data_IF_267235753037
#
_entry.id   IF_267235753037
#
_cell.length_a   1.000
_cell.length_b   1.000
_cell.length_c   1.000
_cell.angle_alpha   90.00
_cell.angle_beta   90.00
_cell.angle_gamma   90.00
#
_symmetry.space_group_name_H-M   'P 1'
#
loop_
_entity.id
_entity.type
_entity.pdbx_description
1 polymer ?
#
# COMPACT_ATOMS: atom_id res chain seq x y z
N UNK A 1 -9.42 12.32 -10.81
CA UNK A 1 -9.19 10.74 -10.50
C UNK A 1 -8.50 10.97 -12.31
N UNK A 2 -8.73 11.26 -12.91
CA UNK A 2 -7.88 11.35 -14.12
C UNK A 2 -5.70 11.72 -13.56
N UNK A 3 -5.83 12.87 -12.99
CA UNK A 3 -5.02 13.16 -12.73
C UNK A 3 -4.52 12.40 -11.48
N UNK A 4 -5.25 11.78 -10.30
CA UNK A 4 -4.97 11.29 -9.37
C UNK A 4 -4.47 9.68 -9.93
N UNK A 5 -4.78 9.24 -10.77
CA UNK A 5 -4.00 7.78 -11.41
C UNK A 5 -2.73 8.26 -12.14
N UNK A 6 -2.96 9.29 -13.08
CA UNK A 6 -1.74 9.85 -13.67
C UNK A 6 -0.92 9.93 -12.76
N UNK A 7 -1.13 11.05 -11.60
CA UNK A 7 0.18 11.04 -9.94
C UNK A 7 0.50 9.63 -9.64
N UNK A 8 -0.70 8.93 -9.06
CA UNK A 8 -0.33 7.42 -8.47
C UNK A 8 0.77 6.99 -9.60
N UNK A 9 0.63 6.69 -10.61
CA UNK A 9 1.15 5.85 -11.67
C UNK A 9 2.50 6.85 -12.60
N UNK A 10 2.58 7.99 -12.31
CA UNK A 10 3.90 8.89 -12.69
C UNK A 10 4.15 8.92 -14.04
N UNK A 11 2.85 8.81 -14.77
CA UNK A 11 2.32 8.98 -15.79
C UNK A 11 2.71 10.21 -16.92
N UNK A 12 3.37 11.79 -16.22
CA UNK A 12 2.98 12.79 -16.87
C UNK A 12 5.03 12.50 -17.62
N UNK A 13 4.86 12.49 -18.91
CA UNK A 13 5.75 12.50 -20.02
C UNK A 13 6.64 11.57 -20.71
N UNK A 14 6.21 12.05 -22.28
CA UNK A 14 6.99 11.06 -23.33
C UNK A 14 8.34 10.61 -22.82
N UNK A 15 8.74 9.61 -22.76
CA UNK A 15 10.10 9.75 -22.92
C UNK A 15 10.90 8.54 -24.30
N UNK A 16 11.31 8.87 -24.29
CA UNK A 16 12.48 8.19 -25.82
C UNK A 16 13.67 8.20 -24.82
N UNK A 17 13.75 6.20 -25.19
CA UNK A 17 14.75 6.07 -24.36
C UNK A 17 16.17 6.29 -25.22
N UNK A 18 17.29 7.41 -24.87
CA UNK A 18 18.87 7.21 -25.42
C UNK A 18 19.39 5.95 -25.01
N UNK A 19 19.71 5.27 -26.32
CA UNK A 19 20.72 4.40 -26.29
C UNK A 19 21.92 5.13 -25.54
N UNK A 20 22.26 4.80 -24.31
CA UNK A 20 23.80 4.61 -23.70
C UNK A 20 24.02 2.95 -22.96
N UNK A 21 25.31 2.53 -23.55
CA UNK A 21 25.65 1.47 -23.26
C UNK A 21 26.66 0.97 -22.14
N UNK A 22 26.40 -0.12 -21.06
CA UNK A 22 27.21 -0.33 -19.71
C UNK A 22 26.63 -0.18 -18.35
N UNK A 23 26.27 -1.14 -17.55
CA UNK A 23 26.61 -2.65 -17.28
C UNK A 23 25.37 -3.34 -16.96
N UNK A 24 25.46 -4.37 -16.96
CA UNK A 24 24.63 -5.87 -16.49
C UNK A 24 24.89 -6.09 -15.44
N UNK A 25 24.38 -5.77 -14.17
CA UNK A 25 24.51 -6.74 -13.62
C UNK A 25 22.84 -6.08 -12.87
N UNK A 26 22.28 -7.41 -12.66
CA UNK A 26 21.69 -7.91 -11.78
C UNK A 26 20.12 -6.60 -11.44
N UNK A 27 19.38 -6.30 -12.78
CA UNK A 27 17.80 -6.31 -11.67
C UNK A 27 17.31 -7.26 -11.35
N UNK A 28 17.01 -6.92 -10.14
CA UNK A 28 15.95 -8.09 -9.46
C UNK A 28 15.10 -8.22 -10.63
N UNK A 29 14.63 -9.60 -10.75
CA UNK A 29 13.86 -10.13 -11.63
C UNK A 29 12.15 -9.33 -11.78
N UNK A 30 11.74 -9.32 -10.85
CA UNK A 30 10.66 -8.57 -10.53
C UNK A 30 10.14 -7.21 -10.68
N UNK A 31 11.68 -6.42 -10.71
CA UNK A 31 11.44 -5.01 -10.95
C UNK A 31 11.65 -4.61 -12.97
N UNK A 32 12.72 -5.37 -13.20
CA UNK A 32 12.14 -5.26 -14.45
C UNK A 32 10.79 -5.85 -15.20
N UNK A 33 10.21 -6.95 -14.88
CA UNK A 33 8.73 -7.22 -14.88
C UNK A 33 8.12 -6.16 -14.81
N UNK A 34 8.28 -5.45 -13.18
CA UNK A 34 7.57 -4.33 -13.44
C UNK A 34 7.78 -3.18 -14.37
N UNK A 35 8.76 -2.82 -14.79
CA UNK A 35 8.77 -1.52 -15.38
C UNK A 35 8.39 -2.02 -17.10
N UNK A 36 8.40 -3.34 -17.52
CA UNK A 36 7.66 -3.98 -18.29
C UNK A 36 6.21 -3.93 -18.87
N UNK A 37 5.67 -4.63 -16.89
CA UNK A 37 4.26 -3.74 -17.19
C UNK A 37 3.53 -2.75 -17.18
N UNK A 38 4.52 -1.52 -16.54
CA UNK A 38 4.44 -0.21 -16.67
C UNK A 38 3.96 0.75 -17.71
N UNK A 39 5.16 0.02 -18.71
CA UNK A 39 5.49 0.16 -19.93
C UNK A 39 4.20 -0.51 -20.80
N UNK A 40 3.87 -1.72 -20.83
CA UNK A 40 2.71 -1.95 -21.27
C UNK A 40 1.34 -1.31 -20.67
N UNK A 41 1.14 -0.89 -19.86
CA UNK A 41 0.14 -0.67 -19.46
C UNK A 41 0.30 1.40 -19.84
N UNK A 42 1.06 1.50 -19.70
CA UNK A 42 1.71 3.17 -20.48
C UNK A 42 1.23 3.37 -22.33
N UNK A 43 1.08 2.11 -23.00
CA UNK A 43 0.77 1.64 -24.25
C UNK A 43 -0.65 2.45 -24.57
N UNK A 44 -0.97 2.96 -25.82
CA UNK A 44 -2.25 3.72 -26.14
C UNK A 44 -3.16 2.75 -25.66
N UNK A 45 -4.51 2.52 -25.63
CA UNK A 45 -5.81 1.76 -25.18
C UNK A 45 -6.18 1.00 -26.87
N UNK A 46 -5.49 1.75 -28.44
CA UNK A 46 -5.47 1.19 -29.58
C UNK A 46 -4.75 2.51 -30.61
N UNK A 47 -4.24 2.35 -31.54
CA UNK A 47 -3.03 3.19 -32.25
C UNK A 47 -4.36 4.33 -32.60
N UNK A 48 -3.68 5.75 -32.08
CA UNK A 48 -4.21 6.86 -32.36
C UNK A 48 -5.16 7.38 -30.71
N UNK A 49 -4.96 6.57 -29.74
CA UNK A 49 -5.96 6.91 -28.88
C UNK A 49 -5.37 7.70 -27.77
N UNK A 50 -5.46 8.85 -28.68
CA UNK A 50 -4.86 10.24 -27.51
C UNK A 50 -5.26 10.18 -25.98
N UNK A 51 -6.44 9.77 -25.91
CA UNK A 51 -7.37 9.89 -24.30
C UNK A 51 -6.65 8.84 -23.42
N UNK A 52 -6.76 7.57 -23.57
CA UNK A 52 -6.41 6.78 -22.56
C UNK A 52 -5.40 5.83 -23.41
N UNK A 53 -4.67 5.59 -22.00
CA UNK A 53 -3.81 4.29 -21.81
C UNK A 53 -4.57 3.31 -21.91
N UNK A 54 -4.04 1.79 -22.05
CA UNK A 54 -4.90 0.67 -21.45
C UNK A 54 -4.75 0.64 -19.98
N UNK A 55 -3.87 1.12 -19.02
CA UNK A 55 -3.50 0.93 -17.99
C UNK A 55 -5.04 2.04 -16.99
N UNK A 56 -5.23 3.04 -18.14
CA UNK A 56 -5.71 4.21 -17.49
C UNK A 56 -7.42 4.09 -17.66
N UNK A 57 -7.66 2.75 -18.70
CA UNK A 57 -9.17 2.74 -19.43
C UNK A 57 -9.36 1.11 -18.19
N UNK A 58 -8.53 0.46 -18.42
CA UNK A 58 -8.77 -0.76 -17.18
C UNK A 58 -9.35 -0.18 -15.73
N UNK A 59 -8.31 0.58 -15.21
CA UNK A 59 -8.51 1.11 -13.70
C UNK A 59 -10.03 1.81 -13.97
N UNK A 60 -10.29 2.62 -14.59
CA UNK A 60 -11.69 3.64 -14.59
C UNK A 60 -12.54 2.48 -14.84
N UNK A 61 -12.35 1.30 -15.60
CA UNK A 61 -13.63 0.48 -15.46
C UNK A 61 -13.81 -0.48 -14.26
N UNK A 62 -12.76 -1.05 -13.64
CA UNK A 62 -12.67 -1.58 -12.67
C UNK A 62 -13.52 -0.61 -11.42
N UNK A 63 -12.54 0.53 -11.44
CA UNK A 63 -13.35 1.46 -10.03
C UNK A 63 -15.04 1.53 -10.54
N UNK A 64 -15.45 1.94 -11.75
CA UNK A 64 -16.93 1.77 -12.27
C UNK A 64 -17.49 0.94 -11.64
N UNK A 65 -17.01 -0.43 -12.10
CA UNK A 65 -17.39 -1.80 -11.47
C UNK A 65 -17.77 -2.09 -10.02
N UNK A 66 -16.76 -1.15 -9.33
CA UNK A 66 -16.86 -1.43 -7.79
C UNK A 66 -17.35 -0.29 -7.25
N UNK A 67 -17.61 1.01 -7.62
CA UNK A 67 -18.26 2.24 -7.03
C UNK A 67 -20.05 1.69 -7.51
N UNK A 68 -20.48 0.60 -8.75
CA UNK A 68 -21.97 0.85 -8.89
C UNK A 68 -22.13 -0.92 -8.79
N UNK A 69 -21.31 -1.52 -7.54
CA UNK A 69 -21.50 -2.84 -7.47
C UNK A 69 -22.01 -3.73 -8.94
N UNK A 70 -21.66 -3.51 -9.79
CA UNK A 70 -21.41 -4.19 -10.79
C UNK A 70 -20.89 -5.83 -10.70
N UNK A 71 -21.75 -6.84 -11.09
CA UNK A 71 -20.99 -8.08 -11.08
C UNK A 71 -20.54 -8.81 -11.93
N UNK A 72 -19.66 -9.93 -11.61
CA UNK A 72 -18.79 -9.82 -12.38
C UNK A 72 -19.14 -10.36 -13.95
N UNK A 73 -20.22 -11.13 -13.88
CA UNK A 73 -20.65 -11.84 -15.20
C UNK A 73 -21.13 -10.27 -16.07
N UNK A 74 -21.51 -9.41 -15.31
CA UNK A 74 -22.21 -8.09 -16.31
C UNK A 74 -20.75 -7.23 -16.56
N UNK A 75 -19.38 -7.10 -15.76
CA UNK A 75 -18.50 -6.93 -15.74
C UNK A 75 -17.91 -7.44 -16.94
N UNK A 76 -17.76 -8.43 -17.29
CA UNK A 76 -17.28 -9.70 -18.48
C UNK A 76 -18.02 -9.30 -19.80
N UNK A 77 -19.31 -8.80 -19.26
CA UNK A 77 -19.62 -8.43 -20.65
C UNK A 77 -19.73 -7.60 -21.20
N UNK A 78 -19.56 -6.50 -20.22
CA UNK A 78 -19.15 -5.20 -20.82
C UNK A 78 -17.94 -5.21 -21.74
N UNK A 79 -16.84 -5.57 -21.04
CA UNK A 79 -15.64 -5.57 -21.54
C UNK A 79 -15.33 -6.36 -22.68
N UNK A 80 -16.22 -7.65 -23.06
CA UNK A 80 -16.51 -8.40 -24.39
C UNK A 80 -16.95 -7.66 -25.64
N UNK A 81 -18.08 -6.74 -24.96
CA UNK A 81 -18.75 -5.53 -25.94
C UNK A 81 -17.70 -3.93 -26.24
N UNK A 82 -16.72 -4.45 -25.35
CA UNK A 82 -15.64 -2.46 -25.98
C UNK A 82 -14.79 -3.53 -26.38
N UNK A 83 -14.53 -4.64 -26.29
CA UNK A 83 -13.76 -5.17 -27.13
C UNK A 83 -13.70 -5.83 -28.49
N UNK A 84 -15.13 -5.68 -28.78
CA UNK A 84 -15.39 -6.16 -30.28
C UNK A 84 -15.77 -4.70 -30.62
N UNK A 85 -16.23 -3.35 -30.25
CA UNK A 85 -16.08 -1.77 -30.35
C UNK A 85 -14.97 -1.78 -30.93
N UNK A 86 -13.86 -1.99 -30.26
CA UNK A 86 -12.59 -1.30 -30.17
C UNK A 86 -11.18 -1.51 -31.61
N UNK A 87 -10.98 -1.00 -32.36
CA UNK A 87 -10.57 -1.35 -33.25
C UNK A 87 -9.12 -2.74 -33.42
N UNK A 88 -8.37 -2.54 -31.92
CA UNK A 88 -7.70 -3.06 -31.27
C UNK A 88 -7.88 -3.82 -29.80
N UNK A 89 -9.26 -3.92 -30.12
CA UNK A 89 -9.71 -4.55 -28.28
C UNK A 89 -9.14 -5.39 -28.00
N UNK A 90 -8.58 -6.72 -28.95
CA UNK A 90 -7.68 -7.80 -28.09
C UNK A 90 -6.87 -7.50 -27.06
N UNK A 91 -5.68 -6.54 -27.16
CA UNK A 91 -4.82 -5.84 -25.73
C UNK A 91 -5.66 -6.03 -24.43
N UNK A 92 -6.59 -5.67 -24.58
CA UNK A 92 -7.79 -5.98 -22.96
C UNK A 92 -7.46 -7.31 -22.38
N UNK A 93 -7.54 -7.62 -21.34
CA UNK A 93 -7.92 -8.59 -20.51
C UNK A 93 -9.69 -9.17 -21.44
N UNK A 94 -10.00 -10.10 -21.36
CA UNK A 94 -10.84 -11.47 -21.62
C UNK A 94 -12.07 -11.14 -20.39
N UNK A 95 -12.02 -11.10 -19.18
CA UNK A 95 -12.31 -11.28 -17.82
C UNK A 95 -11.87 -10.28 -16.74
N UNK A 96 -12.72 -10.26 -16.12
CA UNK A 96 -12.70 -9.78 -14.40
C UNK A 96 -11.07 -10.29 -13.99
N UNK A 97 -10.95 -11.66 -13.88
CA UNK A 97 -10.00 -11.92 -13.10
C UNK A 97 -8.78 -11.27 -14.27
N UNK A 98 -8.47 -11.47 -15.43
CA UNK A 98 -7.77 -10.74 -16.01
C UNK A 98 -6.69 -9.40 -15.91
N UNK A 99 -8.11 -9.04 -15.60
CA UNK A 99 -8.36 -7.38 -15.16
C UNK A 99 -7.94 -7.41 -13.74
N UNK A 100 -8.18 -7.86 -13.13
CA UNK A 100 -7.89 -8.38 -11.42
C UNK A 100 -6.00 -8.35 -11.18
N UNK A 101 -5.86 -9.34 -12.58
CA UNK A 101 -4.45 -10.23 -12.51
C UNK A 101 -3.52 -8.66 -12.64
N UNK A 102 -3.71 -7.99 -14.10
CA UNK A 102 -3.04 -6.52 -14.44
C UNK A 102 -3.10 -5.79 -13.32
N UNK A 103 -4.31 -5.16 -12.55
CA UNK A 103 -4.25 -4.29 -11.77
C UNK A 103 -3.32 -5.05 -9.97
N UNK A 104 -3.00 -6.34 -9.86
CA UNK A 104 -2.07 -6.88 -8.59
C UNK A 104 -0.42 -6.95 -9.74
N UNK A 105 -0.35 -6.94 -10.63
CA UNK A 105 0.78 -6.97 -11.54
C UNK A 105 1.51 -5.90 -11.70
N UNK A 106 0.92 -3.98 -11.81
CA UNK A 106 1.59 -3.71 -11.47
C UNK A 106 1.44 -3.24 -9.95
N UNK A 107 1.22 -3.93 -9.16
CA UNK A 107 1.24 -3.81 -7.65
C UNK A 107 0.06 -3.02 -7.13
N UNK A 108 -1.26 -2.82 -7.48
CA UNK A 108 -2.03 -2.12 -6.80
C UNK A 108 -2.73 -3.86 -6.19
N UNK A 109 -2.21 -4.41 -5.53
CA UNK A 109 -2.08 -5.85 -4.95
C UNK A 109 -2.29 -5.90 -3.85
N UNK A 110 -3.03 -6.73 -2.81
CA UNK A 110 -2.55 -7.21 -1.73
C UNK A 110 -2.53 -8.49 -1.57
N UNK A 111 -1.84 -8.83 -0.40
CA UNK A 111 -2.39 -10.20 0.20
C UNK A 111 -3.35 -10.58 1.20
N UNK A 112 -4.27 -11.18 0.96
CA UNK A 112 -5.28 -11.99 1.96
C UNK A 112 -4.65 -12.99 2.72
N UNK A 113 -4.58 -11.87 4.33
CA UNK A 113 -4.18 -12.85 5.45
C UNK A 113 -5.07 -13.67 6.34
N UNK A 114 -5.23 -14.71 7.08
CA UNK A 114 -6.67 -15.13 7.48
C UNK A 114 -5.77 -14.98 8.88
N UNK A 115 -7.62 -14.42 9.60
CA UNK A 115 -7.17 -13.71 10.96
C UNK A 115 -8.23 -14.37 12.03
N UNK A 116 -7.89 -15.14 13.21
CA UNK A 116 -8.92 -15.43 14.26
C UNK A 116 -10.14 -14.66 14.20
N UNK A 117 -11.42 -15.50 14.58
CA UNK A 117 -12.46 -14.78 14.69
C UNK A 117 -12.46 -13.55 15.59
N UNK A 118 -11.63 -14.09 17.06
CA UNK A 118 -11.55 -13.43 18.28
C UNK A 118 -10.18 -12.78 18.44
N UNK A 119 -9.72 -12.53 16.91
CA UNK A 119 -8.63 -11.07 16.99
C UNK A 119 -7.46 -11.63 17.48
N UNK A 120 -7.29 -12.75 18.21
CA UNK A 120 -6.03 -13.40 18.77
C UNK A 120 -5.10 -13.80 17.90
N UNK A 121 -4.63 -14.17 17.02
CA UNK A 121 -3.74 -14.23 16.24
C UNK A 121 -3.96 -14.00 14.58
N UNK A 122 -2.80 -13.82 13.96
CA UNK A 122 -2.76 -14.13 12.41
C UNK A 122 -2.21 -15.36 12.15
N UNK A 123 -2.91 -16.24 11.27
CA UNK A 123 -2.52 -17.58 10.68
C UNK A 123 -1.62 -17.50 9.76
N UNK A 124 -0.44 -17.07 10.27
CA UNK A 124 0.79 -17.10 8.76
C UNK A 124 2.22 -17.17 9.87
N UNK A 125 3.17 -17.33 9.37
CA UNK A 125 4.60 -17.79 9.94
C UNK A 125 4.60 -19.51 10.52
N UNK A 126 4.78 -19.36 11.64
CA UNK A 126 4.48 -20.25 12.22
C UNK A 126 2.96 -20.75 12.41
N UNK A 127 2.13 -20.28 12.00
CA UNK A 127 0.54 -20.50 12.45
C UNK A 127 0.05 -20.58 10.99
N UNK A 128 0.70 -20.23 9.70
CA UNK A 128 0.08 -20.57 8.57
C UNK A 128 -0.59 -22.07 7.99
N UNK A 129 -0.25 -23.25 8.92
CA UNK A 129 -0.67 -24.31 8.95
C UNK A 129 -1.64 -25.13 9.66
N UNK A 130 -2.03 -24.13 10.67
CA UNK A 130 -3.08 -24.88 11.71
C UNK A 130 -4.24 -24.26 11.10
N UNK A 131 -5.13 -24.62 11.39
CA UNK A 131 -6.24 -25.18 11.40
C UNK A 131 -7.69 -24.60 12.12
N UNK A 132 -6.94 -24.29 13.55
CA UNK A 132 -7.69 -23.45 14.55
C UNK A 132 -6.73 -22.47 15.12
N UNK A 133 -7.08 -21.50 15.99
CA UNK A 133 -5.89 -20.80 17.07
C UNK A 133 -6.03 -20.99 18.17
N UNK A 134 -4.53 -21.08 18.24
CA UNK A 134 -3.92 -21.99 19.38
C UNK A 134 -4.24 -21.40 20.70
N UNK A 135 -4.60 -20.04 20.83
CA UNK A 135 -5.01 -19.58 21.71
C UNK A 135 -6.40 -19.57 22.59
N UNK A 136 -7.58 -19.32 21.44
CA UNK A 136 -8.92 -19.67 21.95
C UNK A 136 -9.34 -20.47 21.42
N UNK A 137 -8.70 -21.49 20.48
CA UNK A 137 -9.52 -22.95 19.68
C UNK A 137 -9.86 -23.08 18.71
N UNK A 138 -10.81 -21.42 18.77
CA UNK A 138 -11.51 -21.29 17.42
C UNK A 138 -10.94 -21.70 16.00
N UNK A 139 -12.28 -22.52 15.05
CA UNK A 139 -11.21 -22.80 14.28
C UNK A 139 -11.72 -21.67 12.83
N UNK A 140 -10.14 -21.60 12.44
CA UNK A 140 -10.08 -21.19 11.23
C UNK A 140 -10.63 -21.21 10.10
N UNK A 141 -11.75 -22.20 10.12
CA UNK A 141 -12.38 -22.26 8.35
C UNK A 141 -14.22 -21.97 9.03
N UNK A 142 -14.55 -21.31 8.27
CA UNK A 142 -16.36 -20.51 8.53
C UNK A 142 -17.12 -21.66 7.82
N UNK A 143 -16.62 -22.39 6.47
CA UNK A 143 -17.42 -23.39 5.58
C UNK A 143 -16.25 -24.08 5.26
N UNK A 144 -16.90 -25.47 4.83
CA UNK A 144 -15.74 -26.47 4.01
C UNK A 144 -16.20 -26.84 3.07
N UNK A 145 -16.67 -26.43 1.74
CA UNK A 145 -17.48 -27.09 0.86
C UNK A 145 -16.51 -27.83 0.28
N UNK A 146 -17.05 -29.20 0.18
CA UNK A 146 -16.44 -30.25 -1.25
C UNK A 146 -17.17 -29.78 -2.26
N UNK A 147 -16.62 -29.64 -3.06
CA UNK A 147 -17.65 -29.35 -4.79
C UNK A 147 -17.98 -30.98 -5.25
N UNK A 148 -19.02 -30.94 -6.39
CA UNK A 148 -19.25 -31.85 -6.68
C UNK A 148 -18.99 -32.61 -7.20
N UNK A 149 -17.60 -32.69 -8.01
CA UNK A 149 -16.63 -33.63 -7.89
C UNK A 149 -15.73 -34.93 -6.68
N UNK A 150 -16.21 -34.48 -5.64
CA UNK A 150 -15.65 -34.69 -4.39
C UNK A 150 -13.90 -34.29 -4.24
N UNK A 151 -13.27 -33.96 -5.17
CA UNK A 151 -11.70 -33.67 -5.43
C UNK A 151 -11.61 -31.97 -4.84
N UNK A 152 -12.78 -31.48 -4.96
CA UNK A 152 -12.18 -29.54 -4.98
C UNK A 152 -12.59 -29.43 -3.39
N UNK A 153 -11.82 -28.86 -2.13
CA UNK A 153 -12.47 -28.77 -0.92
C UNK A 153 -12.14 -27.04 -1.27
N UNK A 154 -13.46 -26.20 -1.01
CA UNK A 154 -13.43 -25.02 -1.09
C UNK A 154 -13.34 -24.57 0.11
N UNK A 155 -12.02 -23.84 1.43
CA UNK A 155 -12.53 -23.25 2.52
C UNK A 155 -12.21 -21.75 2.53
N UNK A 156 -13.64 -21.63 3.41
CA UNK A 156 -13.79 -19.94 3.47
C UNK A 156 -13.20 -19.52 5.06
N UNK A 157 -12.41 -18.79 5.44
CA UNK A 157 -11.80 -18.46 6.69
C UNK A 157 -12.81 -17.62 7.29
N UNK A 158 -12.81 -17.84 8.40
CA UNK A 158 -13.79 -16.63 9.43
C UNK A 158 -13.31 -15.27 9.47
N UNK A 159 -11.95 -14.83 9.14
CA UNK A 159 -11.84 -13.19 8.78
C UNK A 159 -10.20 -13.21 8.13
N UNK A 160 -10.70 -12.27 7.63
CA UNK A 160 -9.40 -12.22 6.39
C UNK A 160 -9.25 -10.52 6.40
N UNK A 161 -8.11 -10.35 6.54
CA UNK A 161 -7.30 -8.95 6.74
C UNK A 161 -6.32 -8.86 5.17
N UNK A 162 -6.49 -7.53 4.59
CA UNK A 162 -5.36 -7.43 3.60
C UNK A 162 -4.30 -6.28 3.89
N UNK A 163 -3.48 -7.21 3.39
CA UNK A 163 -1.85 -6.88 3.51
C UNK A 163 -1.41 -6.08 2.37
N UNK A 164 -1.37 -4.83 2.41
CA UNK A 164 -0.48 -4.55 1.51
C UNK A 164 1.38 -3.87 1.48
N UNK A 165 2.13 -5.17 0.62
CA UNK A 165 3.71 -4.73 1.01
C UNK A 165 3.78 -3.66 1.20
N UNK A 166 4.64 -2.71 1.94
CA UNK A 166 5.26 -1.62 1.78
C UNK A 166 6.38 -1.55 0.51
N UNK A 167 7.38 -1.97 0.56
CA UNK A 167 8.57 -2.40 -0.58
C UNK A 167 8.10 -2.17 -1.78
N UNK A 168 7.19 -2.51 -2.20
CA UNK A 168 6.70 -2.63 -3.66
C UNK A 168 6.11 -1.10 -3.96
N UNK A 169 4.97 -0.35 -2.75
CA UNK A 169 4.52 0.35 -2.97
C UNK A 169 5.60 1.45 -3.08
N UNK A 170 6.93 1.33 -1.85
CA UNK A 170 7.83 2.72 -1.80
C UNK A 170 9.02 2.68 -3.34
N UNK A 171 9.50 1.37 -3.90
CA UNK A 171 9.69 1.23 -5.23
C UNK A 171 8.83 2.27 -6.23
N UNK A 172 7.81 2.09 -6.39
CA UNK A 172 7.36 2.76 -7.23
C UNK A 172 7.35 4.36 -7.16
N UNK A 173 7.40 4.92 -5.90
CA UNK A 173 7.35 6.18 -5.53
C UNK A 173 8.64 6.86 -6.06
N UNK A 174 9.92 5.89 -6.50
CA UNK A 174 11.09 6.19 -7.35
C UNK A 174 10.96 6.18 -8.60
N UNK A 175 9.83 5.71 -9.15
CA UNK A 175 9.96 4.96 -10.34
C UNK A 175 9.61 5.87 -11.33
N UNK A 176 9.13 7.05 -10.91
CA UNK A 176 8.79 8.53 -12.26
C UNK A 176 9.58 9.60 -11.38
N UNK A 177 10.09 10.47 -12.39
CA UNK A 177 11.11 11.36 -12.54
C UNK A 177 10.51 12.10 -11.34
N UNK A 178 9.05 12.84 -11.16
CA UNK A 178 8.55 13.81 -10.46
C UNK A 178 7.90 13.22 -9.45
N UNK A 179 7.82 12.16 -9.03
CA UNK A 179 7.49 11.61 -7.66
C UNK A 179 9.08 11.29 -6.82
N UNK A 180 9.81 10.77 -7.65
CA UNK A 180 11.28 10.99 -7.23
C UNK A 180 11.45 12.06 -6.57
N UNK A 181 11.67 13.16 -7.51
CA UNK A 181 11.91 14.48 -7.09
C UNK A 181 10.73 14.82 -5.68
N UNK A 182 9.87 14.76 -5.58
CA UNK A 182 8.91 14.79 -4.44
C UNK A 182 9.27 14.53 -3.27
N UNK A 183 9.78 13.14 -3.04
CA UNK A 183 10.23 12.69 -2.03
C UNK A 183 11.45 13.49 -1.63
N UNK A 184 12.53 13.58 -2.70
CA UNK A 184 13.27 14.39 -2.06
C UNK A 184 13.53 16.04 -1.31
N UNK A 185 12.05 16.34 -2.33
CA UNK A 185 12.17 18.01 -1.78
C UNK A 185 12.18 18.46 -0.21
N UNK A 186 11.94 17.61 0.76
CA UNK A 186 11.66 18.26 1.93
C UNK A 186 13.73 18.71 2.03
N UNK A 187 14.76 17.62 1.74
CA UNK A 187 16.24 18.44 1.67
C UNK A 187 16.26 19.08 0.92
N UNK A 188 16.19 18.73 -0.49
CA UNK A 188 16.47 19.87 -1.94
C UNK A 188 15.84 21.33 -2.04
N UNK A 189 14.10 21.34 -1.97
CA UNK A 189 13.56 22.14 -2.48
C UNK A 189 13.15 22.97 -1.29
N UNK A 190 13.41 22.75 -0.15
CA UNK A 190 13.17 23.63 1.11
C UNK A 190 13.26 24.43 1.65
N UNK A 191 13.25 25.58 1.97
CA UNK A 191 13.49 27.05 2.55
C UNK A 191 13.78 26.81 3.83
N UNK A 192 15.21 27.12 4.55
CA UNK A 192 16.03 26.74 5.73
C UNK A 192 15.81 28.38 6.34
N UNK A 193 14.77 28.50 6.85
CA UNK A 193 14.95 29.98 7.82
C UNK A 193 14.47 30.06 8.87
N UNK A 194 14.86 28.77 9.47
CA UNK A 194 14.69 28.86 10.92
C UNK A 194 13.09 28.56 11.20
N UNK A 195 11.98 28.63 10.59
CA UNK A 195 10.69 28.58 10.39
C UNK A 195 9.96 27.46 10.75
N UNK A 196 8.97 26.72 11.61
CA UNK A 196 8.57 25.09 10.83
C UNK A 196 7.95 25.38 9.56
N UNK A 197 8.19 25.00 8.72
CA UNK A 197 7.65 25.04 6.69
C UNK A 197 6.80 23.80 6.93
N UNK A 198 7.93 22.32 7.58
CA UNK A 198 7.71 20.92 6.83
C UNK A 198 8.05 20.17 8.45
N UNK A 199 7.06 18.86 8.36
CA UNK A 199 7.98 18.01 9.38
C UNK A 199 9.34 17.58 9.83
N UNK A 200 10.19 17.54 8.88
CA UNK A 200 11.36 18.07 8.62
C UNK A 200 12.08 19.43 9.56
N UNK A 201 11.20 20.23 9.71
CA UNK A 201 11.75 20.96 10.61
C UNK A 201 11.60 20.44 12.33
N UNK A 202 11.10 20.25 12.61
CA UNK A 202 11.14 19.43 14.01
C UNK A 202 11.48 18.99 14.78
N UNK A 203 11.43 19.46 15.95
CA UNK A 203 12.65 18.63 16.65
C UNK A 203 12.95 17.37 16.92
N UNK A 204 11.56 16.33 16.97
CA UNK A 204 11.64 14.83 16.77
C UNK A 204 12.69 14.17 15.57
N UNK A 205 12.70 14.98 14.57
CA UNK A 205 12.96 14.70 13.21
C UNK A 205 14.24 14.85 13.01
N UNK A 206 14.70 16.16 13.87
CA UNK A 206 16.38 16.29 14.05
C UNK A 206 17.18 15.88 14.82
N UNK A 207 16.19 15.51 15.95
CA UNK A 207 16.82 14.60 17.21
C UNK A 207 16.94 12.94 16.37
N UNK A 208 16.05 12.38 15.35
CA UNK A 208 16.65 11.13 14.66
C UNK A 208 16.95 11.08 13.60
N UNK A 209 17.35 11.84 12.84
CA UNK A 209 18.66 12.67 12.28
C UNK A 209 19.80 12.52 12.91
N UNK A 210 20.14 13.08 14.06
CA UNK A 210 21.11 13.47 14.78
C UNK A 210 21.51 12.08 15.52
N UNK A 211 20.87 10.85 15.66
CA UNK A 211 20.81 9.77 16.04
C UNK A 211 21.40 8.38 15.18
N UNK A 212 20.69 8.60 13.79
CA UNK A 212 20.70 7.60 12.95
C UNK A 212 21.58 8.61 11.43
N UNK A 213 22.41 9.13 11.22
CA UNK A 213 23.05 9.92 10.30
C UNK A 213 23.93 8.47 9.41
N UNK A 214 23.48 7.05 9.12
CA UNK A 214 23.70 6.23 8.35
C UNK A 214 22.03 6.97 7.52
N UNK A 215 21.36 6.67 8.01
CA UNK A 215 19.99 6.37 7.23
C UNK A 215 19.64 7.97 6.76
N UNK A 216 19.92 9.28 7.64
CA UNK A 216 19.52 10.60 7.25
C UNK A 216 20.39 10.64 6.09
N UNK A 217 21.54 10.29 5.87
CA UNK A 217 22.48 10.97 4.77
C UNK A 217 22.03 10.25 3.43
N UNK A 218 21.04 9.46 3.00
CA UNK A 218 20.65 9.34 1.43
C UNK A 218 19.23 9.66 2.29
N UNK A 219 18.78 10.90 1.13
CA UNK A 219 17.72 12.06 0.91
C UNK A 219 16.64 10.65 0.85
N UNK A 220 16.62 10.00 0.05
CA UNK A 220 15.99 9.16 -0.26
C UNK A 220 14.55 8.28 0.54
N UNK A 221 15.61 8.10 1.43
CA UNK A 221 14.93 7.37 2.82
C UNK A 221 13.96 7.64 3.39
N UNK A 222 12.73 7.15 3.94
CA UNK A 222 11.38 7.56 3.73
C UNK A 222 10.82 7.45 5.04
N UNK A 223 10.74 8.67 5.66
CA UNK A 223 9.85 8.99 7.12
C UNK A 223 8.21 8.75 6.85
N UNK A 224 7.64 7.74 7.67
CA UNK A 224 6.15 7.90 7.93
C UNK A 224 5.93 8.58 9.57
N UNK A 225 4.36 8.91 8.89
CA UNK A 225 3.62 9.13 9.83
C UNK A 225 2.48 7.76 9.98
N UNK A 226 2.07 7.22 11.29
CA UNK A 226 1.42 6.17 11.00
C UNK A 226 0.08 6.54 11.09
N UNK A 227 -1.53 6.61 11.43
CA UNK A 227 -2.73 6.50 11.25
C UNK A 227 -3.15 5.23 11.43
N UNK A 228 -4.02 4.94 12.42
CA UNK A 228 -4.96 4.05 11.77
C UNK A 228 -6.31 4.71 12.70
N UNK A 229 -7.75 4.04 12.10
CA UNK A 229 -8.99 4.60 12.57
C UNK A 229 -10.05 4.15 12.14
N UNK A 230 -11.09 3.83 12.32
CA UNK A 230 -12.65 2.90 12.40
C UNK A 230 -13.20 3.87 11.65
N UNK A 231 -13.80 3.07 10.50
CA UNK A 231 -14.85 4.27 9.61
C UNK A 231 -16.47 2.97 9.10
N UNK A 232 -17.37 3.41 8.86
CA UNK A 232 -18.41 2.25 9.05
C UNK A 232 -18.75 2.72 6.96
N UNK A 233 -18.08 1.67 6.31
CA UNK A 233 -18.53 2.05 4.94
C UNK A 233 -19.83 2.19 4.17
N UNK A 234 -20.89 1.33 4.95
CA UNK A 234 -22.08 1.63 4.58
C UNK A 234 -23.22 2.94 4.92
N UNK A 235 -22.24 3.66 5.57
CA UNK A 235 -23.26 4.87 5.92
C UNK A 235 -24.71 4.77 7.24
N UNK A 236 -24.43 5.89 7.90
CA UNK A 236 -25.84 5.84 8.78
C UNK A 236 -26.07 5.05 9.56
N UNK A 237 -25.24 4.88 10.82
CA UNK A 237 -25.84 3.91 11.78
C UNK A 237 -26.29 2.56 12.24
N UNK A 238 -25.55 1.40 10.36
CA UNK A 238 -25.95 0.41 10.72
C UNK A 238 -24.25 0.07 11.43
N UNK A 239 -24.30 -0.17 12.81
CA UNK A 239 -23.59 -1.00 13.74
C UNK A 239 -22.88 -2.22 13.10
N UNK A 240 -23.55 -2.96 12.09
CA UNK A 240 -23.14 -4.46 11.61
C UNK A 240 -21.39 -4.67 11.22
N UNK A 241 -20.92 -3.79 10.58
CA UNK A 241 -19.74 -3.51 9.51
C UNK A 241 -18.38 -2.68 10.28
N UNK A 242 -17.60 -2.43 10.34
CA UNK A 242 -16.64 -1.59 10.46
C UNK A 242 -15.37 -1.96 9.75
N UNK A 243 -14.77 -1.02 9.18
CA UNK A 243 -13.22 -0.94 8.16
C UNK A 243 -12.84 -0.50 9.44
N UNK A 244 -11.40 -1.11 9.55
CA UNK A 244 -9.90 -0.28 10.04
C UNK A 244 -8.41 -0.13 9.49
N UNK A 245 -8.47 0.98 8.71
CA UNK A 245 -7.51 0.93 7.92
C UNK A 245 -5.99 1.42 8.52
N UNK A 246 -5.25 0.88 8.76
CA UNK A 246 -4.01 1.55 9.07
C UNK A 246 -3.22 2.08 7.76
N UNK A 247 -3.10 3.40 8.12
CA UNK A 247 -2.32 4.61 6.86
C UNK A 247 -0.93 5.27 7.26
N UNK A 248 -0.58 4.71 6.11
CA UNK A 248 0.89 5.36 6.48
C UNK A 248 1.52 6.83 5.76
N UNK A 249 2.09 7.60 6.11
CA UNK A 249 1.57 8.75 5.79
C UNK A 249 2.97 9.46 5.31
N UNK A 250 4.16 9.61 3.92
CA UNK A 250 4.75 9.68 3.89
C UNK A 250 5.63 11.02 3.75
N UNK A 251 6.04 11.91 4.94
CA UNK A 251 6.53 12.95 5.15
C UNK A 251 7.58 13.48 4.54
N UNK A 252 8.12 12.96 3.68
CA UNK A 252 9.03 13.35 2.53
C UNK A 252 8.81 14.38 1.44
N UNK A 253 7.24 14.14 1.69
CA UNK A 253 6.43 14.59 0.18
C UNK A 253 6.09 16.47 0.30
N UNK A 254 6.01 17.31 -0.61
CA UNK A 254 5.90 18.52 0.03
C UNK A 254 4.82 18.71 0.75
N UNK A 255 4.85 20.16 1.42
CA UNK A 255 3.16 20.04 2.24
C UNK A 255 2.09 20.21 1.66
N UNK A 256 2.47 20.45 0.75
CA UNK A 256 0.61 20.57 -0.54
C UNK A 256 0.60 19.46 -0.78
N UNK A 257 0.82 18.11 -0.96
CA UNK A 257 0.79 16.73 -1.54
C UNK A 257 0.69 15.96 -0.33
N UNK A 258 1.59 16.19 0.64
CA UNK A 258 1.98 14.98 1.71
C UNK A 258 0.89 14.89 2.69
N UNK A 259 0.07 15.56 2.73
CA UNK A 259 -1.55 15.15 2.97
C UNK A 259 -2.74 14.93 2.09
N UNK A 260 -2.64 14.76 1.09
CA UNK A 260 -3.24 14.14 0.12
C UNK A 260 -3.70 13.11 0.33
N UNK A 261 -5.13 12.69 -0.03
CA UNK A 261 -5.85 10.82 0.20
C UNK A 261 -4.80 10.38 -0.91
N UNK A 262 -4.55 10.85 -2.29
CA UNK A 262 -3.95 10.14 -3.16
C UNK A 262 -2.36 9.59 -2.89
N UNK A 263 -2.18 10.27 -1.85
CA UNK A 263 -0.64 10.31 -1.28
C UNK A 263 -0.44 8.80 0.28
N UNK A 264 -1.80 8.65 0.67
CA UNK A 264 -1.89 7.88 1.92
C UNK A 264 -1.52 6.56 1.33
N UNK A 265 -0.71 5.81 1.74
CA UNK A 265 -0.16 4.66 1.94
C UNK A 265 -0.83 3.36 2.88
N UNK A 266 -2.08 2.95 2.28
CA UNK A 266 -2.20 1.74 2.79
C UNK A 266 -1.68 0.38 3.10
N UNK A 267 -1.08 0.17 5.02
CA UNK A 267 -0.63 -0.96 4.78
C UNK A 267 -1.55 -2.21 5.04
N UNK A 268 -2.34 -1.43 5.61
CA UNK A 268 -3.38 -2.94 6.40
C UNK A 268 -5.02 -2.27 5.86
N UNK A 269 -6.31 -3.60 6.06
CA UNK A 269 -7.28 -3.21 5.75
C UNK A 269 -7.82 -4.16 7.15
N UNK A 270 -8.47 -4.30 7.96
CA UNK A 270 -8.99 -5.19 9.07
C UNK A 270 -10.86 -4.76 8.60
N UNK A 271 -11.06 -6.14 8.20
CA UNK A 271 -12.45 -5.92 7.98
C UNK A 271 -13.35 -6.32 9.26
N UNK A 272 -13.95 -5.85 9.91
CA UNK A 272 -14.60 -6.38 11.27
C UNK A 272 -16.15 -6.42 11.59
N UNK A 273 -17.01 -6.95 11.99
CA UNK A 273 -18.27 -6.34 12.92
C UNK A 273 -17.96 -5.29 14.26
N UNK A 274 -16.66 -5.59 14.58
CA UNK A 274 -16.79 -5.06 15.68
C UNK A 274 -15.00 -4.24 15.68
N UNK A 275 -14.76 -3.02 16.46
CA UNK A 275 -13.29 -2.71 16.75
C UNK A 275 -12.50 -3.98 17.33
N UNK A 276 -10.98 -3.64 16.35
CA UNK A 276 -9.88 -4.69 17.22
C UNK A 276 -9.71 -4.17 18.73
N UNK A 277 -10.00 -3.42 18.85
CA UNK A 277 -9.46 -2.99 20.41
C UNK A 277 -8.28 -3.12 20.51
N UNK A 278 -8.05 -3.75 21.65
CA UNK A 278 -6.92 -3.93 22.66
C UNK A 278 -6.15 -4.92 21.60
N UNK A 279 -6.28 -5.68 20.61
CA UNK A 279 -6.03 -6.75 19.85
C UNK A 279 -5.92 -6.11 18.45
N UNK A 280 -5.22 -5.08 18.23
CA UNK A 280 -4.64 -3.99 17.09
C UNK A 280 -3.72 -4.41 16.74
N UNK A 281 -2.73 -4.60 18.25
CA UNK A 281 -1.44 -5.16 17.83
C UNK A 281 -1.27 -6.10 16.91
N UNK A 282 -1.89 -7.52 17.34
CA UNK A 282 -2.05 -8.37 16.22
C UNK A 282 -1.88 -8.25 14.62
N UNK A 283 -2.49 -7.40 14.32
CA UNK A 283 -2.60 -6.21 12.90
C UNK A 283 -1.65 -5.62 12.82
N UNK A 284 -1.32 -4.90 13.76
CA UNK A 284 0.06 -3.93 13.30
C UNK A 284 1.64 -4.82 12.73
N UNK A 285 1.43 -5.52 13.09
CA UNK A 285 2.36 -6.60 13.33
C UNK A 285 2.97 -7.00 11.21
N UNK A 286 1.72 -6.91 10.58
CA UNK A 286 2.00 -6.62 9.48
C UNK A 286 3.13 -5.57 9.30
N UNK A 287 2.64 -4.54 9.59
CA UNK A 287 3.09 -3.31 9.12
C UNK A 287 4.28 -3.05 9.62
N UNK A 288 4.33 -3.63 10.86
CA UNK A 288 5.74 -3.67 11.81
C UNK A 288 6.59 -4.07 11.17
N UNK A 289 6.52 -5.80 10.65
CA UNK A 289 7.47 -7.04 9.84
C UNK A 289 7.83 -5.91 8.76
N UNK A 290 7.49 -5.15 7.57
CA UNK A 290 7.26 -4.74 6.69
C UNK A 290 8.26 -3.35 6.86
N UNK A 291 7.99 -2.62 8.13
CA UNK A 291 9.32 -1.53 8.82
C UNK A 291 10.90 -1.82 8.93
N UNK A 292 10.53 -3.24 9.73
CA UNK A 292 11.91 -3.71 10.09
C UNK A 292 12.95 -4.34 8.79
N UNK A 293 11.82 -4.58 7.68
CA UNK A 293 12.36 -5.48 6.63
C UNK A 293 13.01 -3.91 5.94
N UNK A 294 12.34 -3.01 5.99
CA UNK A 294 13.03 -2.13 5.33
C UNK A 294 14.15 -0.96 6.37
N UNK A 295 13.81 -1.36 7.33
CA UNK A 295 14.99 -0.55 8.24
C UNK A 295 16.49 -1.75 8.42
N UNK A 296 15.93 -2.57 8.67
CA UNK A 296 17.03 -3.40 9.00
C UNK A 296 18.08 -4.10 7.54
N UNK A 297 17.28 -4.16 6.95
CA UNK A 297 17.41 -5.04 5.34
C UNK A 297 17.83 -3.73 4.25
N UNK A 298 16.63 -3.15 4.25
CA UNK A 298 15.93 -2.12 2.97
C UNK A 298 15.74 -2.70 2.13
N UNK A 299 15.63 -1.80 0.44
CA UNK A 299 15.84 -2.38 -0.54
C UNK A 299 16.19 -1.53 -1.96
N UNK A 300 16.83 -2.68 -2.54
CA UNK A 300 17.92 -2.23 -3.76
C UNK A 300 16.16 -1.26 -4.53
N UNK A 301 16.61 0.52 -5.20
CA UNK A 301 15.85 0.91 -5.61
C UNK A 301 16.41 2.02 -6.51
N UNK A 302 15.87 1.68 -7.80
CA UNK A 302 15.82 2.94 -8.64
C UNK A 302 15.15 4.22 -8.76
N UNK A 303 16.40 4.92 -8.61
CA UNK A 303 15.52 6.93 -8.69
C UNK A 303 15.45 7.29 -10.07
N UNK A 304 14.08 7.25 -10.86
CA UNK A 304 13.63 7.91 -12.03
C UNK A 304 14.77 9.00 -12.50
N UNK A 305 14.47 10.02 -11.40
CA UNK A 305 14.58 11.48 -11.57
C UNK A 305 16.48 11.78 -11.65
N UNK A 306 17.41 10.45 -10.55
CA UNK A 306 18.59 10.85 -10.93
C UNK A 306 19.48 9.95 -11.58
N UNK A 307 18.65 8.94 -12.28
CA UNK A 307 19.03 7.86 -12.69
C UNK A 307 20.20 6.89 -12.13
N UNK A 308 19.78 6.55 -10.52
CA UNK A 308 20.90 6.06 -9.51
C UNK A 308 20.30 5.02 -8.95
N UNK A 309 20.70 3.72 -8.59
CA UNK A 309 20.28 3.01 -8.02
C UNK A 309 20.87 3.32 -6.43
N UNK A 310 19.45 3.35 -5.61
CA UNK A 310 20.19 3.23 -3.90
C UNK A 310 19.34 2.39 -3.21
N UNK A 311 19.86 2.19 -1.71
CA UNK A 311 19.26 1.16 -0.89
C UNK A 311 18.29 2.30 -0.21
N UNK A 312 17.10 1.87 -0.25
CA UNK A 312 16.02 2.37 -0.05
C UNK A 312 15.33 1.97 1.70
N UNK A 313 15.81 2.38 2.47
CA UNK A 313 15.38 2.39 3.40
C UNK A 313 14.19 3.27 4.04
N UNK A 314 13.01 2.87 4.90
CA UNK A 314 11.89 3.55 5.69
C UNK A 314 12.26 3.39 7.34
N UNK A 315 11.32 4.89 8.25
CA UNK A 315 11.48 4.61 9.36
C UNK A 315 10.11 5.25 9.45
N UNK A 316 9.54 5.06 11.20
CA UNK A 316 8.28 5.46 11.67
C UNK A 316 8.48 6.44 12.90
N UNK A 317 8.18 7.62 12.14
CA UNK A 317 8.81 8.86 13.54
C UNK A 317 7.76 9.10 14.19
N UNK A 318 6.52 9.02 14.35
CA UNK A 318 5.48 9.08 15.06
C UNK A 318 3.86 7.94 14.69
N UNK A 319 3.13 8.36 15.52
CA UNK A 319 1.83 8.00 15.42
C UNK A 319 0.80 9.25 15.80
N UNK A 320 -0.15 9.15 14.69
CA UNK A 320 -1.34 10.11 15.03
C UNK A 320 -2.70 8.86 15.19
N UNK A 321 -3.12 9.03 16.35
CA UNK A 321 -4.22 8.86 16.99
C UNK A 321 -5.17 10.02 17.87
N UNK A 322 -6.61 9.60 17.81
CA UNK A 322 -7.55 10.32 18.30
C UNK A 322 -7.47 9.52 19.75
N UNK A 323 -7.99 10.22 21.31
CA UNK A 323 -7.37 9.70 22.49
C UNK A 323 -7.98 8.14 22.87
N UNK A 324 -9.12 7.86 22.04
CA UNK A 324 -9.62 6.83 22.50
C UNK A 324 -8.73 5.66 21.64
N UNK A 325 -7.99 6.28 20.54
CA UNK A 325 -7.02 5.28 19.57
C UNK A 325 -5.70 4.97 20.39
N UNK A 326 -5.44 6.38 20.85
CA UNK A 326 -4.28 6.08 21.90
C UNK A 326 -4.05 5.50 22.78
N UNK A 327 -4.74 5.00 22.85
CA UNK A 327 -5.56 3.85 24.12
C UNK A 327 -5.16 2.46 24.01
N UNK A 328 -5.09 2.24 22.63
CA UNK A 328 -5.24 1.27 22.05
C UNK A 328 -4.30 1.13 21.30
N UNK A 329 -3.36 1.67 20.93
CA UNK A 329 -2.07 1.81 20.01
C UNK A 329 -0.95 1.97 21.01
N UNK A 330 -1.07 2.21 22.74
CA UNK A 330 -0.31 2.30 23.80
C UNK A 330 -0.20 0.58 24.26
N UNK A 331 0.61 0.15 24.47
CA UNK A 331 0.08 -1.57 25.46
C UNK A 331 -0.48 -0.93 26.61
N UNK A 332 -1.00 -2.07 27.02
CA UNK A 332 -1.92 -1.41 28.20
C UNK A 332 -1.14 -1.21 29.62
N UNK A 333 -1.85 -0.10 30.19
CA UNK A 333 -2.08 -0.07 32.03
C UNK A 333 -1.28 0.72 32.16
N UNK A 334 -0.70 2.01 31.81
CA UNK A 334 -0.39 2.64 32.51
C UNK A 334 -1.06 4.07 32.18
N UNK A 335 -1.14 5.00 33.21
CA UNK A 335 -1.96 6.77 33.36
C UNK A 335 -0.93 6.98 32.40
N UNK A 336 -1.57 7.60 30.91
CA UNK A 336 -1.25 7.91 29.77
C UNK A 336 -1.13 9.96 30.13
N UNK A 337 -0.18 9.80 30.85
CA UNK A 337 0.34 11.18 31.06
C UNK A 337 1.35 11.72 29.33
N UNK A 338 0.85 12.56 28.71
CA UNK A 338 1.60 13.36 27.71
C UNK A 338 3.29 13.83 28.26
N UNK A 339 3.28 14.07 29.61
CA UNK A 339 4.40 14.59 30.21
C UNK A 339 5.60 13.46 30.60
N UNK A 340 4.91 12.30 31.36
CA UNK A 340 5.73 11.54 31.87
C UNK A 340 6.04 10.14 31.34
N UNK A 341 7.03 10.19 30.21
CA UNK A 341 7.64 9.27 29.77
C UNK A 341 8.16 8.41 30.20
N UNK A 342 8.06 8.05 31.47
CA UNK A 342 9.01 7.29 32.48
C UNK A 342 9.26 6.08 32.48
N UNK A 343 7.90 5.17 31.85
CA UNK A 343 7.77 3.65 31.35
C UNK A 343 7.33 3.98 30.56
N UNK A 344 6.91 4.18 29.55
CA UNK A 344 6.50 3.80 28.05
C UNK A 344 7.68 3.36 27.16
N UNK A 345 7.51 2.02 27.21
CA UNK A 345 8.22 1.42 25.60
C UNK A 345 6.83 1.77 25.01
N UNK A 346 7.41 2.62 23.90
CA UNK A 346 6.22 2.84 22.35
C UNK A 346 7.03 2.50 21.44
N UNK A 347 6.31 1.39 21.00
CA UNK A 347 7.17 0.93 19.61
C UNK A 347 8.35 0.14 19.44
#
# INVERSE_FOLDING_TARGET
>A
MDEMLLEGFGMYGTRTLGEEQESEDDLDDDVEAYYRLVDDGRQELYPGCKRFSKLQFLVRLLHIKNMRGMSNVCFDQVLTLIKEALPEGQALPKKFHGAKKFARAIGIGYDSIDACKNDCILFRKEHDDDISCPVCGTSRWKSINTGVDGRRVHKVPQKVVLHFPLKKILQRLFASTNTASDVRWHSEGRTKDDLIRHPDDSPAWKHFDAIHKDFSSEVCNVRFGLGADGFNPFGNMNLSYSIWPIVLIPYNLPPWICMKQSNFILSVIIPGKKSPGKDMDVYMQLTIDDLLELWNDGVWTYDASRSKKFLLRAALLWTISDWPRHGSLSVENIVVCSHCLSKTCSL
#
